data_IF_636456606931
#
_entry.id   IF_636456606931
#
_cell.length_a   1.000
_cell.length_b   1.000
_cell.length_c   1.000
_cell.angle_alpha   90.00
_cell.angle_beta   90.00
_cell.angle_gamma   90.00
#
_symmetry.space_group_name_H-M   'P 1'
#
loop_
_entity.id
_entity.type
_entity.pdbx_description
1 polymer ?
#
# COMPACT_ATOMS: atom_id res chain seq x y z
N UNK A 1 15.00 12.47 -10.43
CA UNK A 1 14.82 12.43 -8.84
C UNK A 1 14.04 11.34 -8.22
N UNK A 2 12.77 11.97 -8.29
CA UNK A 2 11.60 11.19 -7.99
C UNK A 2 11.24 9.89 -8.22
N UNK A 3 11.68 9.69 -9.71
CA UNK A 3 11.56 7.79 -10.49
C UNK A 3 12.22 6.83 -9.77
N UNK A 4 13.69 7.68 -9.28
CA UNK A 4 14.71 6.76 -8.33
C UNK A 4 14.41 6.67 -6.89
N UNK A 5 13.75 7.13 -6.30
CA UNK A 5 12.58 6.75 -5.13
C UNK A 5 11.61 5.75 -5.21
N UNK A 6 10.84 5.75 -6.39
CA UNK A 6 9.80 5.06 -6.89
C UNK A 6 10.39 3.60 -7.27
N UNK A 7 11.60 3.53 -7.92
CA UNK A 7 12.12 2.27 -8.09
C UNK A 7 12.66 1.45 -7.29
N UNK A 8 13.75 2.57 -6.51
CA UNK A 8 13.95 2.16 -4.68
C UNK A 8 12.89 1.22 -3.80
N UNK A 9 11.75 1.58 -4.29
CA UNK A 9 10.37 1.34 -3.41
C UNK A 9 9.88 0.06 -4.40
N UNK A 10 9.75 0.00 -5.29
CA UNK A 10 9.84 -1.32 -5.69
C UNK A 10 10.81 -2.56 -5.26
N UNK A 11 11.97 -1.79 -5.73
CA UNK A 11 13.18 -2.67 -5.15
C UNK A 11 12.71 -3.53 -3.63
N UNK A 12 12.72 -2.22 -3.07
CA UNK A 12 12.25 -2.63 -1.34
C UNK A 12 11.39 -3.94 -1.32
N UNK A 13 10.08 -3.66 -1.84
CA UNK A 13 9.10 -4.45 -2.07
C UNK A 13 9.55 -5.96 -2.19
N UNK A 14 10.52 -5.77 -3.11
CA UNK A 14 10.55 -7.22 -3.89
C UNK A 14 11.45 -7.36 -2.40
N UNK A 15 12.60 -6.80 -2.15
CA UNK A 15 13.80 -7.49 -1.18
C UNK A 15 13.17 -7.81 0.38
N UNK A 16 11.59 -7.36 0.46
CA UNK A 16 11.41 -7.45 1.32
C UNK A 16 10.24 -8.66 1.97
N UNK A 17 9.93 -8.98 0.59
CA UNK A 17 9.22 -10.33 0.36
C UNK A 17 10.28 -11.83 0.22
N UNK A 18 11.60 -11.34 -0.37
CA UNK A 18 12.64 -12.34 -0.45
C UNK A 18 12.80 -12.90 1.07
N UNK A 19 12.87 -12.21 2.19
CA UNK A 19 13.79 -11.49 3.37
C UNK A 19 12.61 -12.77 3.81
N UNK A 20 11.09 -12.05 4.17
CA UNK A 20 10.00 -12.47 4.51
C UNK A 20 10.06 -14.45 4.26
N UNK A 21 10.09 -15.03 2.92
CA UNK A 21 10.05 -16.02 2.79
C UNK A 21 11.26 -16.71 3.36
N UNK A 22 12.24 -16.24 3.26
CA UNK A 22 13.59 -16.70 3.99
C UNK A 22 13.77 -16.47 5.25
N UNK A 23 12.29 -16.22 6.50
CA UNK A 23 12.34 -16.28 8.22
C UNK A 23 13.66 -14.98 8.49
N UNK A 24 13.55 -14.00 7.44
CA UNK A 24 14.38 -13.31 8.02
C UNK A 24 13.52 -11.82 8.39
N UNK A 25 12.89 -11.60 9.04
CA UNK A 25 11.74 -10.48 9.45
C UNK A 25 12.60 -9.41 9.84
N UNK A 26 13.83 -9.35 10.99
CA UNK A 26 14.31 -8.01 11.29
C UNK A 26 14.58 -7.34 10.19
N UNK A 27 15.37 -8.17 8.75
CA UNK A 27 15.86 -7.46 7.51
C UNK A 27 14.56 -7.34 6.81
N UNK A 28 13.72 -7.85 6.49
CA UNK A 28 12.08 -7.83 6.24
C UNK A 28 11.77 -6.42 7.08
N UNK A 29 11.48 -5.97 7.73
CA UNK A 29 11.07 -4.80 8.63
C UNK A 29 11.92 -3.58 7.79
N UNK A 30 12.99 -3.47 8.43
CA UNK A 30 14.03 -2.37 7.49
C UNK A 30 13.89 -2.40 6.37
N UNK A 31 13.90 -3.37 5.48
CA UNK A 31 13.69 -3.11 4.08
C UNK A 31 12.65 -2.73 3.63
N UNK A 32 11.52 -2.88 4.09
CA UNK A 32 9.71 -2.45 4.03
C UNK A 32 9.92 -1.02 4.93
N UNK A 33 10.17 -0.59 5.96
CA UNK A 33 10.11 0.29 6.77
C UNK A 33 10.62 1.68 5.83
N UNK A 34 11.54 1.40 5.17
CA UNK A 34 12.80 2.66 4.04
C UNK A 34 11.70 2.36 3.06
N UNK A 35 11.11 1.37 2.54
CA UNK A 35 10.32 1.28 1.57
C UNK A 35 8.78 2.72 1.83
N UNK A 36 8.42 2.08 2.70
CA UNK A 36 7.29 2.83 3.02
C UNK A 36 7.56 4.36 3.71
N UNK A 37 8.62 4.85 4.16
CA UNK A 37 8.95 5.85 4.47
C UNK A 37 9.76 6.73 3.28
N UNK A 38 9.67 6.12 2.08
CA UNK A 38 10.80 6.52 1.03
C UNK A 38 9.32 7.51 0.51
N UNK A 39 7.99 7.13 0.35
CA UNK A 39 6.83 7.64 -0.39
C UNK A 39 6.48 8.97 0.87
N UNK A 40 6.95 9.14 1.62
CA UNK A 40 6.84 10.30 2.37
C UNK A 40 7.85 11.17 2.19
N UNK A 41 8.91 10.81 1.56
CA UNK A 41 9.86 11.91 1.15
C UNK A 41 9.49 12.64 -0.18
N UNK A 42 9.11 11.49 -1.15
CA UNK A 42 8.67 11.66 -2.61
C UNK A 42 7.40 12.59 -3.11
N UNK A 43 6.60 12.81 -1.96
CA UNK A 43 5.44 14.11 -1.49
C UNK A 43 6.16 15.28 -1.59
N UNK A 44 7.26 15.48 -0.80
CA UNK A 44 7.92 16.74 -0.62
C UNK A 44 9.08 17.09 -1.37
N UNK A 45 9.65 16.38 -1.98
CA UNK A 45 10.52 16.80 -3.21
C UNK A 45 10.29 17.05 -4.36
N UNK A 46 8.77 16.31 -4.92
CA UNK A 46 8.34 16.38 -5.67
C UNK A 46 7.48 17.74 -6.34
N UNK A 47 6.70 18.04 -4.92
CA UNK A 47 6.35 19.49 -4.66
C UNK A 47 7.03 20.55 -5.27
N UNK A 48 7.82 20.38 -4.43
CA UNK A 48 9.62 22.07 -4.61
C UNK A 48 10.02 22.22 -5.80
N UNK A 49 9.55 21.21 -6.72
CA UNK A 49 11.05 21.40 -8.29
C UNK A 49 9.95 20.79 -9.47
N UNK A 50 8.45 20.98 -9.71
CA UNK A 50 7.35 21.34 -10.77
C UNK A 50 7.98 20.21 -11.46
N UNK A 51 8.44 19.17 -11.31
CA UNK A 51 9.18 17.99 -11.94
C UNK A 51 7.92 16.46 -12.04
N UNK A 52 7.22 17.16 -12.41
CA UNK A 52 5.76 16.20 -12.22
C UNK A 52 5.89 15.82 -13.87
N UNK A 53 6.55 14.32 -14.07
CA UNK A 53 6.01 13.83 -15.66
C UNK A 53 4.64 12.75 -15.58
N UNK A 54 4.05 13.16 -16.75
CA UNK A 54 2.89 12.31 -16.93
C UNK A 54 2.92 10.40 -16.51
N UNK A 55 4.31 10.44 -16.68
CA UNK A 55 4.77 8.72 -16.44
C UNK A 55 5.05 8.72 -14.81
N UNK A 56 5.42 9.30 -14.33
CA UNK A 56 5.60 9.35 -12.47
C UNK A 56 4.09 9.59 -12.04
N UNK A 57 2.79 10.34 -12.28
CA UNK A 57 1.74 9.94 -12.06
C UNK A 57 1.02 8.64 -11.77
N UNK A 58 1.73 8.12 -12.81
CA UNK A 58 1.04 6.59 -13.07
C UNK A 58 2.13 5.48 -11.75
N UNK A 59 3.15 5.53 -12.04
CA UNK A 59 4.61 4.99 -11.53
C UNK A 59 4.37 4.96 -9.81
N UNK A 60 4.07 6.03 -9.09
CA UNK A 60 4.58 6.20 -8.21
C UNK A 60 2.93 5.18 -7.66
N UNK A 61 1.88 5.35 -7.58
CA UNK A 61 0.76 4.96 -6.84
C UNK A 61 0.67 3.44 -7.34
N UNK A 62 1.57 3.04 -8.36
CA UNK A 62 1.69 1.70 -8.83
C UNK A 62 2.90 1.10 -8.17
N UNK A 63 3.85 1.89 -7.62
CA UNK A 63 5.26 1.09 -6.72
C UNK A 63 4.99 1.42 -5.10
N UNK A 64 4.05 2.26 -4.80
CA UNK A 64 2.87 2.11 -3.40
C UNK A 64 2.68 0.35 -3.25
N UNK A 65 1.20 0.14 -4.29
CA UNK A 65 1.12 -0.90 -4.08
C UNK A 65 1.62 -2.26 -4.35
N UNK A 66 3.23 -2.28 -5.31
CA UNK A 66 4.25 -2.88 -5.10
C UNK A 66 4.50 -3.52 -3.52
N UNK A 67 5.02 -2.28 -2.81
CA UNK A 67 5.42 -2.25 -1.71
C UNK A 67 4.77 -3.24 -0.81
N UNK A 68 3.68 -2.63 -0.58
CA UNK A 68 2.78 -3.45 0.39
C UNK A 68 1.78 -4.65 -0.03
N UNK A 69 1.38 -5.26 -1.36
CA UNK A 69 1.09 -6.25 -1.79
C UNK A 69 2.51 -7.68 -2.01
N UNK A 70 3.87 -6.87 -2.15
CA UNK A 70 4.74 -8.00 -2.10
C UNK A 70 4.73 -8.41 -0.55
N UNK A 71 4.77 -7.75 0.58
CA UNK A 71 4.79 -7.86 1.80
C UNK A 71 3.56 -8.80 2.52
N UNK A 72 2.33 -8.09 1.52
CA UNK A 72 1.14 -9.40 2.02
C UNK A 72 1.25 -10.69 1.51
N UNK A 73 1.75 -10.92 0.57
CA UNK A 73 2.23 -11.79 -0.17
C UNK A 73 3.13 -12.88 0.48
N UNK A 74 4.05 -12.58 0.81
CA UNK A 74 5.44 -12.99 1.61
C UNK A 74 4.50 -13.37 2.88
N UNK A 75 3.71 -12.39 3.95
CA UNK A 75 3.11 -12.75 5.25
C UNK A 75 2.52 -13.57 4.61
N UNK A 76 1.62 -13.87 3.78
CA UNK A 76 0.06 -14.95 3.68
C UNK A 76 0.95 -16.15 3.43
N UNK A 77 2.40 -16.32 2.60
CA UNK A 77 3.21 -17.42 2.18
C UNK A 77 3.77 -18.29 3.32
N UNK A 78 3.77 -17.36 4.55
CA UNK A 78 4.28 -17.79 5.84
C UNK A 78 2.96 -18.13 6.63
N UNK A 79 1.58 -17.86 6.27
CA UNK A 79 0.78 -18.03 7.13
C UNK A 79 0.78 -17.37 8.13
N UNK A 80 1.25 -15.92 8.18
CA UNK A 80 1.25 -15.23 9.61
C UNK A 80 0.23 -14.36 8.97
N UNK A 81 -0.59 -14.24 8.01
CA UNK A 81 -1.38 -13.48 7.86
C UNK A 81 -2.97 -14.16 7.21
N UNK A 82 -3.97 -13.21 7.60
CA UNK A 82 -5.43 -14.26 7.63
C UNK A 82 -5.50 -14.45 5.96
N UNK A 83 -5.92 -15.46 5.12
CA UNK A 83 -6.38 -15.41 3.62
C UNK A 83 -7.03 -14.88 3.24
N UNK A 84 -7.92 -14.76 3.79
CA UNK A 84 -9.50 -13.74 3.74
C UNK A 84 -9.17 -12.33 3.61
N UNK A 85 -8.42 -11.82 4.47
CA UNK A 85 -7.75 -10.32 4.82
C UNK A 85 -7.12 -10.12 3.42
N UNK A 86 -5.89 -10.62 3.34
CA UNK A 86 -5.42 -10.78 1.78
C UNK A 86 -5.68 -10.40 0.69
N UNK A 87 -6.68 -11.76 0.41
CA UNK A 87 -7.61 -11.76 -0.96
C UNK A 87 -8.94 -10.52 -0.93
N UNK A 88 -9.39 -10.12 0.19
CA UNK A 88 -9.97 -9.19 0.10
C UNK A 88 -9.86 -7.81 -0.26
N UNK A 89 -8.41 -7.59 0.60
CA UNK A 89 -7.66 -6.43 0.31
C UNK A 89 -7.23 -6.52 -1.03
N UNK A 90 -7.09 -7.59 -2.23
CA UNK A 90 -6.38 -7.62 -3.54
C UNK A 90 -7.60 -6.69 -4.31
N UNK A 91 -8.73 -7.89 -4.00
CA UNK A 91 -9.81 -7.47 -4.95
C UNK A 91 -10.42 -6.09 -4.99
N UNK A 92 -10.23 -4.98 -3.62
CA UNK A 92 -10.78 -4.27 -3.54
C UNK A 92 -9.77 -3.01 -4.19
N UNK A 93 -7.91 -3.32 -3.79
CA UNK A 93 -7.22 -2.78 -4.56
C UNK A 93 -7.32 -2.72 -6.15
N UNK A 94 -7.39 -3.97 -7.29
CA UNK A 94 -7.72 -3.84 -8.39
C UNK A 94 -9.28 -3.02 -8.59
N UNK A 95 -9.96 -3.13 -8.12
CA UNK A 95 -11.13 -2.74 -7.69
C UNK A 95 -11.36 -0.94 -8.16
N UNK A 96 -10.36 -0.54 -7.36
CA UNK A 96 -10.49 1.45 -7.05
C UNK A 96 -9.25 1.81 -8.12
N UNK A 97 -8.12 0.76 -8.32
CA UNK A 97 -7.56 1.05 -9.34
C UNK A 97 -8.14 1.15 -10.75
N UNK A 98 -9.19 0.29 -11.38
CA UNK A 98 -9.70 0.42 -12.35
C UNK A 98 -10.86 1.62 -12.38
N UNK A 99 -11.51 1.45 -11.33
CA UNK A 99 -12.29 2.63 -11.14
C UNK A 99 -11.87 4.49 -11.40
N UNK A 100 -10.48 4.18 -10.69
CA UNK A 100 -9.43 5.67 -10.82
C UNK A 100 -9.32 5.82 -12.72
N UNK A 101 -8.56 4.47 -13.02
CA UNK A 101 -8.24 4.37 -14.38
C UNK A 101 -9.22 5.31 -15.47
N UNK A 102 -10.50 4.92 -14.82
CA UNK A 102 -12.05 5.15 -16.29
C UNK A 102 -12.43 6.96 -15.46
N UNK A 103 -11.83 7.24 -14.33
CA UNK A 103 -12.30 8.37 -13.87
C UNK A 103 -11.65 9.63 -14.51
N UNK A 104 -11.87 9.97 -15.63
CA UNK A 104 -11.41 10.76 -16.88
C UNK A 104 -10.80 12.38 -16.40
N UNK A 105 -11.69 12.67 -14.94
CA UNK A 105 -11.76 14.05 -14.24
C UNK A 105 -12.75 14.04 -13.50
N UNK A 106 -13.07 12.84 -12.76
CA UNK A 106 -13.43 13.21 -11.00
C UNK A 106 -13.03 12.70 -10.06
N UNK A 107 -11.83 12.45 -10.31
CA UNK A 107 -10.90 11.97 -9.21
C UNK A 107 -10.93 13.14 -8.44
N UNK A 108 -11.37 13.13 -6.99
CA UNK A 108 -11.48 14.14 -5.76
C UNK A 108 -9.99 14.07 -5.12
N UNK A 109 -9.62 12.84 -5.44
CA UNK A 109 -8.16 12.69 -4.64
C UNK A 109 -8.83 11.80 -3.44
N UNK A 110 -7.67 11.33 -2.74
CA UNK A 110 -7.91 10.07 -1.92
C UNK A 110 -9.24 10.65 -0.12
N UNK A 111 -9.71 9.71 -0.28
CA UNK A 111 -10.71 10.05 0.99
C UNK A 111 -10.19 9.67 2.46
N UNK A 112 -10.32 10.38 3.02
CA UNK A 112 -9.92 10.15 4.78
C UNK A 112 -9.86 8.75 5.32
N UNK A 113 -11.00 8.32 5.21
CA UNK A 113 -11.24 6.47 5.00
C UNK A 113 -9.67 5.98 4.52
N UNK A 114 -9.49 6.18 3.38
CA UNK A 114 -8.71 5.79 2.80
C UNK A 114 -6.92 5.56 3.20
N UNK A 115 -6.26 7.16 3.93
CA UNK A 115 -5.38 7.22 4.95
C UNK A 115 -5.40 6.23 5.73
N UNK A 116 -6.51 6.83 6.28
CA UNK A 116 -6.72 5.84 7.79
C UNK A 116 -6.60 3.97 7.26
N UNK A 117 -7.00 3.50 6.31
CA UNK A 117 -6.84 2.32 5.59
C UNK A 117 -4.80 2.08 5.92
N UNK A 118 -4.36 2.88 4.85
CA UNK A 118 -2.98 2.91 4.76
C UNK A 118 -2.21 2.88 5.55
N UNK A 119 -2.83 3.64 6.64
CA UNK A 119 -2.07 3.93 7.98
C UNK A 119 -1.62 2.32 8.72
N UNK A 120 -2.83 1.86 9.15
CA UNK A 120 -3.52 0.65 9.77
C UNK A 120 -2.64 -0.51 8.83
N UNK A 121 -3.02 -0.54 7.66
CA UNK A 121 -2.58 -1.66 6.84
C UNK A 121 -1.09 -1.81 7.00
N UNK A 122 -0.10 -0.30 6.88
CA UNK A 122 1.39 -0.42 6.75
C UNK A 122 1.57 -0.66 8.45
N UNK A 123 0.95 -0.02 9.38
CA UNK A 123 1.41 -0.49 10.84
C UNK A 123 1.06 -2.24 11.23
N UNK A 124 0.12 -2.58 10.33
CA UNK A 124 0.10 -4.28 10.69
C UNK A 124 1.33 -4.91 10.19
N UNK A 125 1.41 -4.40 9.04
CA UNK A 125 2.35 -5.70 8.35
C UNK A 125 4.01 -5.43 9.15
N UNK A 126 4.01 -4.35 9.76
CA UNK A 126 5.37 -4.35 10.62
C UNK A 126 5.01 -4.79 12.24
N UNK A 127 4.04 -4.86 12.75
CA UNK A 127 3.67 -5.54 14.12
C UNK A 127 4.02 -6.90 13.31
N UNK A 128 3.51 -7.59 12.25
CA UNK A 128 3.31 -8.73 12.10
C UNK A 128 4.90 -9.35 12.21
N UNK A 129 5.85 -8.31 11.40
CA UNK A 129 7.53 -8.86 11.31
C UNK A 129 7.86 -8.39 12.90
N UNK A 130 7.33 -7.50 13.64
CA UNK A 130 8.24 -7.78 14.48
C UNK A 130 7.83 -8.95 15.73
N UNK A 131 7.05 -10.03 15.27
CA UNK A 131 6.80 -11.35 15.95
C UNK A 131 5.08 -11.04 16.49
N UNK A 132 4.67 -10.11 16.41
CA UNK A 132 3.46 -9.58 17.05
C UNK A 132 1.97 -10.45 15.89
N UNK A 133 2.26 -11.53 15.91
CA UNK A 133 0.94 -12.02 14.33
C UNK A 133 -0.83 -11.77 15.26
N UNK A 134 -0.60 -12.40 16.02
CA UNK A 134 -2.23 -11.91 16.30
C UNK A 134 -2.86 -10.58 16.14
N UNK A 135 -2.08 -9.69 16.69
CA UNK A 135 -2.61 -8.31 17.17
C UNK A 135 -2.33 -7.80 15.64
N UNK A 136 -0.98 -8.14 15.15
CA UNK A 136 -1.11 -7.53 13.57
C UNK A 136 -1.81 -7.43 12.53
N UNK A 137 -2.53 -9.17 12.95
CA UNK A 137 -3.78 -9.50 11.83
C UNK A 137 -5.42 -8.30 12.29
N UNK A 138 -5.17 -8.27 13.91
CA UNK A 138 -6.95 -7.46 13.92
C UNK A 138 -6.63 -6.30 13.86
N UNK A 139 -4.69 -5.62 13.37
CA UNK A 139 -5.07 -4.03 12.83
C UNK A 139 -5.15 -4.28 11.67
N UNK A 140 -5.01 -5.74 10.57
CA UNK A 140 -5.31 -5.31 9.19
C UNK A 140 -6.72 -5.32 8.76
N UNK A 141 -7.42 -6.16 9.60
CA UNK A 141 -9.11 -6.51 9.89
C UNK A 141 -9.46 -5.13 9.49
N UNK A 142 -9.59 -4.27 10.84
CA UNK A 142 -9.37 -2.46 11.32
C UNK A 142 -9.03 -2.03 9.38
N UNK A 143 -7.78 -2.38 9.20
CA UNK A 143 -7.50 -1.48 7.79
C UNK A 143 -8.68 -1.96 6.52
N UNK A 144 -8.83 -3.40 6.64
CA UNK A 144 -9.46 -3.66 5.75
C UNK A 144 -11.39 -3.07 5.62
N UNK A 145 -11.31 -2.97 6.94
CA UNK A 145 -13.18 -2.35 7.37
C UNK A 145 -12.81 -1.03 6.30
N UNK A 146 -11.94 -0.18 6.73
CA UNK A 146 -11.77 1.03 6.42
C UNK A 146 -11.51 1.15 4.70
N UNK A 147 -10.81 0.17 4.50
CA UNK A 147 -10.69 -0.23 2.61
C UNK A 147 -12.07 -0.20 2.24
N UNK A 148 -12.82 -0.56 2.66
CA UNK A 148 -14.25 -1.12 2.14
C UNK A 148 -15.17 0.47 2.21
N UNK A 149 -14.84 1.11 3.66
CA UNK A 149 -15.70 2.63 3.89
C UNK A 149 -14.80 3.46 2.73
N UNK A 150 -13.91 3.78 2.17
CA UNK A 150 -13.21 3.72 1.14
C UNK A 150 -13.72 3.56 0.12
N UNK A 151 -13.73 2.03 -0.57
CA UNK A 151 -14.39 2.18 -1.52
C UNK A 151 -16.05 2.69 -1.66
N UNK A 152 -16.53 2.20 -0.81
CA UNK A 152 -18.09 2.85 -1.04
C UNK A 152 -18.18 4.16 -1.02
N UNK A 153 -17.07 4.86 -0.52
CA UNK A 153 -17.19 6.76 -0.66
C UNK A 153 -17.05 6.84 -2.00
N UNK A 154 -15.80 6.31 -2.72
CA UNK A 154 -15.40 6.18 -4.04
C UNK A 154 -16.76 5.88 -5.36
N UNK A 155 -17.19 4.86 -4.86
CA UNK A 155 -18.47 4.19 -4.88
C UNK A 155 -19.66 5.53 -5.54
N UNK A 156 -20.11 5.99 -4.46
CA UNK A 156 -20.90 7.07 -4.18
C UNK A 156 -20.49 8.40 -4.74
N UNK A 157 -19.22 9.01 -4.69
CA UNK A 157 -18.65 9.61 -5.86
C UNK A 157 -18.87 9.68 -7.30
N UNK A 158 -19.27 8.56 -8.08
CA UNK A 158 -19.22 8.28 -9.08
C UNK A 158 -20.40 8.06 -9.75
N UNK A 159 -21.41 7.08 -8.92
CA UNK A 159 -22.76 7.30 -9.37
C UNK A 159 -23.75 8.62 -9.05
N UNK A 160 -23.35 9.19 -7.95
CA UNK A 160 -24.10 10.12 -7.15
C UNK A 160 -23.55 11.75 -8.09
N UNK A 161 -22.75 11.97 -8.15
CA UNK A 161 -21.68 13.16 -8.73
C UNK A 161 -21.19 13.39 -9.91
#
# INVERSE_FOLDING_TARGET
>A
MANFITTLRIFCGIVAFCFIISSHYFIALITFSIGAISDWFDGSIARNNNAITEFGKVYDPFADKILVLTAVMGLLYKHMLNPYAATFLMIRELTVSFLRSIAKNKDKGAILSGKIKAFFEMFSIIVILLGEVKFGNMLFDISLIFAYISLYGYLKRWFYE
#
